data_IF_559618351592
#
_entry.id   IF_559618351592
#
_cell.length_a   1.000
_cell.length_b   1.000
_cell.length_c   1.000
_cell.angle_alpha   90.00
_cell.angle_beta   90.00
_cell.angle_gamma   90.00
#
_symmetry.space_group_name_H-M   'P 1'
#
loop_
_entity.id
_entity.type
_entity.pdbx_description
1 polymer ?
#
# COMPACT_ATOMS: atom_id res chain seq x y z
N UNK A 1 8.10 13.63 -6.47
CA UNK A 1 7.72 12.33 -5.90
C UNK A 1 7.05 11.45 -6.90
N UNK A 2 6.89 10.56 -7.12
CA UNK A 2 6.35 9.56 -8.09
C UNK A 2 5.64 8.58 -7.67
N UNK A 3 4.23 8.35 -7.88
CA UNK A 3 3.75 7.36 -7.30
C UNK A 3 3.09 6.50 -8.02
N UNK A 4 3.35 5.02 -8.47
CA UNK A 4 3.50 4.17 -9.27
C UNK A 4 2.13 3.37 -9.91
N UNK A 5 1.69 3.78 -8.88
CA UNK A 5 -0.28 2.87 -9.23
C UNK A 5 -1.18 4.02 -9.71
N UNK A 6 -0.47 4.51 -10.46
CA UNK A 6 -0.74 6.23 -11.78
C UNK A 6 0.01 5.86 -12.52
N UNK A 7 -0.55 6.16 -13.65
CA UNK A 7 0.52 6.56 -15.04
C UNK A 7 1.69 7.52 -14.35
N UNK A 8 2.88 7.38 -14.36
CA UNK A 8 3.67 8.70 -14.25
C UNK A 8 4.31 8.87 -15.58
N UNK A 9 4.14 10.34 -15.83
CA UNK A 9 4.71 10.43 -17.52
C UNK A 9 6.44 11.39 -16.90
N UNK A 10 7.64 11.13 -17.37
CA UNK A 10 8.35 12.00 -18.19
C UNK A 10 8.18 12.60 -19.18
N UNK A 11 8.52 13.85 -19.52
CA UNK A 11 7.30 14.47 -20.64
C UNK A 11 9.00 15.14 -21.11
N UNK A 12 9.64 14.67 -22.28
CA UNK A 12 10.51 14.96 -23.38
C UNK A 12 10.22 16.02 -24.25
N UNK A 13 10.55 17.59 -23.46
CA UNK A 13 10.28 18.88 -25.50
C UNK A 13 11.40 18.45 -26.46
N UNK A 14 11.25 18.29 -27.49
CA UNK A 14 12.11 18.61 -28.37
C UNK A 14 12.40 19.78 -29.47
N UNK A 15 13.43 20.51 -28.35
CA UNK A 15 13.04 22.17 -28.69
C UNK A 15 14.10 22.25 -29.82
N UNK A 16 14.44 21.50 -30.44
CA UNK A 16 15.35 21.43 -32.69
C UNK A 16 15.16 20.59 -32.54
N UNK A 17 14.93 20.51 -34.45
CA UNK A 17 14.90 19.93 -35.68
C UNK A 17 15.68 19.27 -35.72
N UNK A 18 16.95 18.75 -34.49
CA UNK A 18 18.02 18.06 -35.51
C UNK A 18 17.70 16.79 -34.28
N UNK A 19 17.18 16.66 -33.49
CA UNK A 19 16.27 15.80 -32.56
C UNK A 19 15.46 14.78 -33.26
N UNK A 20 15.82 13.47 -33.53
CA UNK A 20 15.50 12.35 -34.06
C UNK A 20 14.99 11.43 -33.31
N UNK A 21 14.93 11.56 -31.80
CA UNK A 21 14.80 10.68 -30.90
C UNK A 21 15.13 10.80 -29.59
N UNK A 22 14.43 10.27 -28.26
CA UNK A 22 15.33 10.47 -27.11
C UNK A 22 15.18 9.11 -26.09
N UNK A 23 16.14 8.89 -25.81
CA UNK A 23 16.72 7.29 -25.09
C UNK A 23 16.28 8.26 -23.62
N UNK A 24 15.45 7.37 -22.63
CA UNK A 24 15.44 7.14 -21.49
C UNK A 24 16.30 6.47 -20.82
N UNK A 25 17.08 6.64 -19.66
CA UNK A 25 17.68 5.43 -18.90
C UNK A 25 17.30 5.59 -17.89
N UNK A 26 16.36 4.59 -16.67
CA UNK A 26 15.76 4.86 -15.49
C UNK A 26 17.21 3.76 -14.50
N UNK A 27 17.71 4.49 -13.49
CA UNK A 27 18.20 3.15 -12.34
C UNK A 27 17.43 3.54 -11.21
N UNK A 28 17.07 2.46 -10.38
CA UNK A 28 16.00 2.43 -9.21
C UNK A 28 16.29 1.73 -8.43
N UNK A 29 17.11 2.57 -7.19
CA UNK A 29 17.92 2.24 -5.76
C UNK A 29 16.88 1.74 -4.80
N UNK A 30 17.22 1.09 -3.96
CA UNK A 30 16.66 0.35 -2.63
C UNK A 30 16.92 1.34 -1.02
N UNK A 31 18.33 1.16 -1.33
CA UNK A 31 19.03 1.25 0.34
C UNK A 31 19.96 2.87 0.15
N UNK A 32 20.10 3.06 -0.84
CA UNK A 32 21.46 4.66 -0.38
C UNK A 32 20.62 5.00 -2.10
N UNK A 33 20.47 6.76 -1.81
CA UNK A 33 20.34 7.34 -2.88
C UNK A 33 21.38 7.45 -3.51
N UNK A 34 21.63 7.07 -5.05
CA UNK A 34 22.59 7.21 -5.73
C UNK A 34 22.59 8.15 -6.58
N UNK A 35 23.50 9.04 -7.50
CA UNK A 35 23.23 9.61 -8.77
C UNK A 35 24.16 9.22 -9.88
N UNK A 36 24.52 7.81 -9.76
CA UNK A 36 24.87 6.51 -11.05
C UNK A 36 24.30 6.64 -12.31
N UNK A 37 24.24 6.93 -12.86
CA UNK A 37 23.71 6.48 -14.37
C UNK A 37 24.15 5.18 -14.99
N UNK A 38 25.19 4.77 -14.41
CA UNK A 38 26.26 3.31 -15.17
C UNK A 38 25.05 2.20 -14.90
N UNK A 39 24.95 1.20 -15.77
CA UNK A 39 24.27 0.11 -15.53
C UNK A 39 22.87 0.64 -15.23
N UNK A 40 22.23 1.16 -16.20
CA UNK A 40 20.55 1.68 -16.18
C UNK A 40 20.01 0.22 -16.31
N UNK A 41 18.97 0.00 -14.93
CA UNK A 41 17.90 -1.11 -14.99
C UNK A 41 16.95 -1.19 -15.85
N UNK A 42 16.99 -0.27 -17.07
CA UNK A 42 15.95 0.56 -17.96
C UNK A 42 16.33 1.19 -18.90
N UNK A 43 16.21 1.20 -19.95
CA UNK A 43 16.38 1.73 -21.28
C UNK A 43 15.11 1.66 -22.34
N UNK A 44 14.91 2.67 -22.55
CA UNK A 44 13.50 3.26 -23.94
C UNK A 44 13.59 4.02 -24.43
N UNK A 45 13.79 3.72 -25.97
CA UNK A 45 14.08 4.41 -26.95
C UNK A 45 12.68 4.97 -27.58
N UNK A 46 12.52 6.08 -28.08
CA UNK A 46 11.45 6.75 -28.89
C UNK A 46 11.70 7.28 -29.66
N UNK A 47 11.49 6.89 -30.78
CA UNK A 47 12.21 8.05 -32.11
C UNK A 47 11.23 8.83 -32.35
N UNK A 48 11.28 10.04 -32.94
CA UNK A 48 10.70 11.25 -33.50
C UNK A 48 10.08 10.99 -34.47
N UNK A 49 8.56 11.09 -34.68
CA UNK A 49 7.86 10.47 -36.09
C UNK A 49 8.33 11.38 -37.22
N UNK A 50 8.02 13.03 -36.94
CA UNK A 50 8.15 14.09 -37.92
C UNK A 50 8.44 15.51 -36.81
N UNK A 51 8.79 16.08 -37.88
CA UNK A 51 9.68 17.38 -37.28
C UNK A 51 8.91 18.49 -36.52
N UNK A 52 7.11 17.96 -36.58
CA UNK A 52 5.84 18.48 -36.13
C UNK A 52 5.62 18.16 -34.84
N UNK A 53 6.45 17.38 -34.20
CA UNK A 53 6.07 16.41 -33.06
C UNK A 53 7.17 17.30 -32.38
N UNK A 54 6.62 17.90 -30.93
CA UNK A 54 7.07 18.83 -30.47
C UNK A 54 7.69 18.16 -29.00
N UNK A 55 7.01 17.09 -28.57
CA UNK A 55 7.28 16.63 -27.31
C UNK A 55 7.14 14.69 -27.47
N UNK A 56 7.61 14.34 -26.32
CA UNK A 56 7.73 12.68 -26.35
C UNK A 56 7.50 12.49 -25.09
N UNK A 57 6.56 11.41 -24.66
CA UNK A 57 6.12 11.60 -22.98
C UNK A 57 6.85 9.69 -23.06
N UNK A 58 7.26 9.79 -21.74
CA UNK A 58 7.55 8.33 -21.48
C UNK A 58 6.79 7.98 -20.04
N UNK A 59 6.01 6.65 -19.90
CA UNK A 59 5.00 6.19 -19.28
C UNK A 59 5.85 4.94 -18.43
N UNK A 60 6.43 5.12 -17.17
CA UNK A 60 7.36 4.66 -16.24
C UNK A 60 6.91 3.94 -15.48
N UNK A 61 5.76 4.27 -14.97
CA UNK A 61 5.05 3.43 -13.20
C UNK A 61 5.30 1.78 -13.67
N UNK A 62 4.97 1.24 -14.65
CA UNK A 62 4.99 -0.19 -14.79
C UNK A 62 6.44 -0.37 -14.50
N UNK A 63 7.77 0.07 -15.07
CA UNK A 63 9.19 -0.37 -15.01
C UNK A 63 9.58 0.17 -14.02
N UNK A 64 9.18 1.09 -13.02
CA UNK A 64 9.44 1.48 -11.23
C UNK A 64 8.96 0.23 -10.60
N UNK A 65 8.17 -0.15 -11.04
CA UNK A 65 6.97 -0.82 -9.99
C UNK A 65 7.08 -2.31 -9.40
N UNK A 66 8.24 -3.20 -10.61
CA UNK A 66 8.49 -4.22 -10.54
C UNK A 66 9.76 -4.70 -9.73
N UNK A 67 10.33 -3.14 -8.95
CA UNK A 67 11.42 -3.35 -7.30
C UNK A 67 10.86 -3.23 -6.25
N UNK A 68 9.30 -2.73 -6.37
CA UNK A 68 8.69 -2.71 -4.59
C UNK A 68 8.23 -3.93 -4.53
N UNK A 69 9.13 -3.88 -2.82
CA UNK A 69 8.82 -4.95 -1.66
C UNK A 69 7.73 -4.42 -1.30
N UNK A 70 6.67 -5.76 -0.32
CA UNK A 70 5.82 -5.23 -0.07
C UNK A 70 5.80 -5.65 1.55
N UNK A 71 6.16 -5.47 2.48
CA UNK A 71 6.56 -5.67 4.06
C UNK A 71 6.15 -4.40 4.90
N UNK A 72 4.86 -4.80 5.30
CA UNK A 72 4.14 -4.07 6.68
C UNK A 72 5.29 -3.93 7.89
N UNK A 73 5.25 -2.94 7.94
CA UNK A 73 6.03 -2.23 9.50
C UNK A 73 5.46 -2.33 10.97
N UNK A 74 5.94 -3.45 11.49
CA UNK A 74 5.57 -3.76 12.87
C UNK A 74 6.61 -3.36 14.07
N UNK A 75 6.47 -2.45 14.91
CA UNK A 75 7.03 -2.22 15.88
C UNK A 75 6.45 -2.45 17.73
N UNK A 76 7.33 -3.29 18.30
CA UNK A 76 6.11 -3.59 19.63
C UNK A 76 6.17 -2.25 20.80
N UNK A 77 7.20 -1.43 20.64
CA UNK A 77 7.31 -0.24 21.32
C UNK A 77 6.79 0.78 20.65
N UNK A 78 7.04 1.95 21.04
CA UNK A 78 5.92 3.13 20.71
C UNK A 78 7.57 3.82 19.97
N UNK A 79 7.62 4.54 18.79
CA UNK A 79 8.48 4.71 18.53
C UNK A 79 8.56 5.49 17.38
N UNK A 80 9.41 6.14 16.48
CA UNK A 80 9.93 6.82 15.20
C UNK A 80 10.71 6.03 14.56
N UNK A 81 10.65 4.97 13.45
CA UNK A 81 11.15 3.86 12.20
C UNK A 81 11.16 4.48 11.11
N UNK A 82 12.46 3.98 10.59
CA UNK A 82 12.35 3.79 9.13
C UNK A 82 11.23 3.05 8.46
N UNK A 83 10.88 3.01 7.30
CA UNK A 83 10.45 2.72 6.27
C UNK A 83 11.30 0.94 6.16
N UNK A 84 10.56 -0.46 5.89
CA UNK A 84 11.74 -1.54 5.36
C UNK A 84 11.72 -1.09 3.75
N UNK A 85 13.07 -1.35 3.65
CA UNK A 85 13.70 -1.39 2.33
C UNK A 85 12.77 -2.05 1.35
N UNK A 86 12.93 -1.90 0.28
CA UNK A 86 12.31 -1.87 -1.23
C UNK A 86 10.29 -1.38 -1.04
N UNK A 87 9.92 -0.97 0.63
CA UNK A 87 8.49 -0.05 0.49
C UNK A 87 9.18 1.05 -0.57
N UNK A 88 9.98 1.33 -0.18
CA UNK A 88 10.03 3.02 -0.77
C UNK A 88 11.59 2.75 -2.08
N UNK A 89 11.17 3.54 -2.96
CA UNK A 89 12.75 3.32 -3.99
C UNK A 89 13.38 5.13 -4.33
N UNK A 90 14.06 4.83 -4.56
CA UNK A 90 14.96 6.25 -5.40
C UNK A 90 14.90 5.90 -7.06
N UNK A 91 14.35 6.78 -7.55
CA UNK A 91 14.47 6.76 -9.08
C UNK A 91 15.48 7.68 -9.45
N UNK A 92 16.90 7.81 -10.27
CA UNK A 92 17.50 8.11 -10.86
C UNK A 92 17.21 8.79 -12.69
N UNK A 93 16.98 9.51 -12.72
CA UNK A 93 17.08 9.19 -14.50
C UNK A 93 17.47 10.38 -15.55
N UNK A 94 17.79 9.53 -16.58
CA UNK A 94 18.51 9.95 -17.67
C UNK A 94 17.45 10.38 -19.03
N UNK A 95 17.09 11.91 -19.13
CA UNK A 95 16.37 11.76 -21.05
C UNK A 95 17.99 12.15 -21.72
N UNK A 96 18.34 11.10 -22.56
CA UNK A 96 19.73 11.53 -23.95
C UNK A 96 18.62 11.94 -24.87
N UNK A 97 18.71 12.79 -25.77
CA UNK A 97 18.57 13.58 -26.74
C UNK A 97 18.83 13.20 -27.84
N UNK A 98 18.62 12.36 -28.69
CA UNK A 98 19.55 12.15 -29.94
C UNK A 98 19.74 12.82 -31.20
N UNK A 99 21.21 13.20 -31.57
CA UNK A 99 20.96 14.25 -32.37
C UNK A 99 21.34 15.66 -32.15
N UNK A 100 21.46 15.89 -30.87
CA UNK A 100 21.67 16.71 -30.04
C UNK A 100 23.24 16.54 -29.28
N UNK A 101 24.12 17.36 -28.95
CA UNK A 101 25.33 17.16 -28.24
C UNK A 101 24.81 17.94 -26.96
N UNK A 102 24.80 17.27 -25.91
CA UNK A 102 25.17 18.12 -24.89
C UNK A 102 23.55 18.11 -23.49
N UNK A 103 22.54 17.80 -24.77
CA UNK A 103 21.29 17.60 -23.87
C UNK A 103 21.18 16.51 -23.11
N UNK A 104 21.08 16.66 -21.84
CA UNK A 104 20.93 15.42 -21.12
C UNK A 104 20.42 16.21 -19.65
N UNK A 105 19.03 15.71 -19.35
CA UNK A 105 18.53 15.89 -17.74
C UNK A 105 18.67 14.86 -17.29
N UNK A 106 19.24 14.69 -15.52
CA UNK A 106 19.15 13.93 -14.70
C UNK A 106 18.60 14.49 -13.60
N UNK A 107 17.48 13.58 -13.19
CA UNK A 107 16.95 13.94 -12.09
C UNK A 107 16.20 12.70 -11.14
N UNK A 108 16.61 13.17 -9.80
CA UNK A 108 16.30 12.32 -8.79
C UNK A 108 14.93 12.49 -7.86
N UNK A 109 13.91 11.50 -8.06
CA UNK A 109 12.76 11.14 -7.30
C UNK A 109 12.37 9.93 -6.29
N UNK A 110 11.98 10.10 -5.09
CA UNK A 110 11.45 9.53 -4.17
C UNK A 110 10.22 8.94 -5.20
N UNK A 111 10.17 7.23 -4.77
CA UNK A 111 8.75 7.08 -5.38
C UNK A 111 7.73 5.73 -4.69
N UNK A 112 6.72 6.17 -4.45
CA UNK A 112 5.96 5.06 -3.74
C UNK A 112 4.62 4.51 -4.08
N UNK A 113 4.82 2.97 -4.18
CA UNK A 113 3.99 2.74 -4.48
C UNK A 113 1.99 3.12 -4.38
N UNK A 114 1.78 4.61 -4.56
CA UNK A 114 0.78 5.10 -4.38
C UNK A 114 -0.38 5.32 -5.80
N UNK A 115 -1.13 6.18 -5.23
CA UNK A 115 -1.95 6.99 -6.70
C UNK A 115 -2.89 7.94 -6.93
N UNK A 116 -3.44 9.02 -7.77
CA UNK A 116 -4.25 9.23 -7.69
C UNK A 116 -5.55 9.20 -8.26
N UNK A 117 -6.50 10.15 -7.65
CA UNK A 117 -7.88 9.95 -8.43
C UNK A 117 -7.78 10.22 -9.65
N UNK A 118 -8.40 10.12 -10.38
CA UNK A 118 -8.88 10.88 -11.80
C UNK A 118 -9.09 12.06 -12.21
N UNK A 119 -9.52 13.15 -10.96
CA UNK A 119 -9.74 14.12 -11.43
C UNK A 119 -8.17 15.01 -10.68
N UNK A 120 -7.45 14.53 -10.03
CA UNK A 120 -6.18 14.75 -9.58
C UNK A 120 -5.26 14.89 -10.91
N UNK A 121 -5.27 14.96 -12.44
CA UNK A 121 -5.15 14.77 -12.94
C UNK A 121 -3.43 13.99 -13.46
N UNK A 122 -2.80 14.43 -14.11
CA UNK A 122 -1.36 13.58 -14.64
C UNK A 122 -0.58 13.53 -13.09
N UNK A 123 0.57 12.67 -12.92
CA UNK A 123 1.39 13.13 -12.15
C UNK A 123 1.16 13.26 -10.58
N UNK A 124 0.37 12.64 -9.94
CA UNK A 124 -0.55 12.63 -8.52
C UNK A 124 0.63 13.09 -7.47
N UNK A 125 0.55 13.87 -6.61
CA UNK A 125 1.38 13.72 -5.78
C UNK A 125 1.12 13.72 -4.44
N UNK A 126 1.93 13.39 -3.48
CA UNK A 126 1.65 13.51 -2.00
C UNK A 126 1.12 14.40 -1.14
N UNK A 127 -0.04 14.63 -0.45
CA UNK A 127 -0.20 15.67 0.00
C UNK A 127 0.78 16.43 1.21
N UNK A 128 0.54 18.02 0.94
CA UNK A 128 1.62 18.85 0.69
C UNK A 128 1.70 19.54 2.69
N UNK A 129 0.83 18.78 3.41
CA UNK A 129 1.23 18.83 4.62
C UNK A 129 2.19 17.39 5.28
N UNK A 130 2.73 16.83 4.04
CA UNK A 130 3.40 15.41 4.35
C UNK A 130 3.22 14.38 5.58
N UNK A 131 1.86 14.50 5.69
CA UNK A 131 1.46 13.05 6.35
C UNK A 131 0.78 12.62 5.45
N UNK A 132 1.12 10.99 5.01
CA UNK A 132 0.71 9.97 4.34
C UNK A 132 -0.20 9.73 5.03
N UNK A 133 -1.31 9.85 5.20
CA UNK A 133 -2.79 9.10 6.40
C UNK A 133 -3.88 9.73 5.34
N UNK A 134 -4.94 8.67 5.06
CA UNK A 134 -6.10 9.32 4.58
C UNK A 134 -6.70 10.60 5.41
N UNK A 135 -7.14 10.29 7.14
CA UNK A 135 -7.99 11.11 7.86
C UNK A 135 -6.41 11.91 8.59
N UNK A 136 -7.27 12.89 9.85
CA UNK A 136 -6.33 13.48 10.91
C UNK A 136 -7.05 12.95 12.19
N UNK A 137 -8.27 12.13 12.00
CA UNK A 137 -9.18 11.33 13.39
C UNK A 137 -9.08 10.02 12.84
N UNK A 138 -8.63 9.22 13.91
CA UNK A 138 -8.80 7.81 14.42
C UNK A 138 -9.16 7.09 15.54
N UNK A 139 -10.49 6.09 15.72
CA UNK A 139 -10.82 5.22 16.80
C UNK A 139 -10.24 4.06 16.65
N UNK A 140 -9.31 3.93 17.89
CA UNK A 140 -8.01 2.71 17.68
C UNK A 140 -8.27 1.64 18.79
N UNK A 141 -7.87 0.63 18.53
CA UNK A 141 -7.80 -0.29 19.73
C UNK A 141 -6.59 -0.26 20.61
N UNK A 142 -7.12 -0.37 22.14
CA UNK A 142 -6.35 0.19 23.05
C UNK A 142 -5.17 -0.82 23.07
N UNK A 143 -5.30 -2.14 22.36
CA UNK A 143 -4.20 -3.36 22.97
C UNK A 143 -4.01 -3.31 21.45
N UNK A 144 -4.24 -2.51 20.18
CA UNK A 144 -3.12 -2.20 18.58
C UNK A 144 -2.45 -1.50 19.10
N UNK A 145 -1.81 -1.25 17.54
CA UNK A 145 -0.99 -0.41 17.03
C UNK A 145 -1.32 0.40 16.00
N UNK A 146 -0.55 1.16 16.08
CA UNK A 146 -1.02 2.26 15.21
C UNK A 146 0.37 3.03 14.17
N UNK A 147 0.02 3.66 13.25
CA UNK A 147 1.43 4.27 12.30
C UNK A 147 1.10 5.17 11.82
N UNK A 148 1.88 6.51 12.17
CA UNK A 148 1.12 7.46 11.11
C UNK A 148 2.91 7.71 10.24
N UNK A 149 2.81 7.48 9.23
CA UNK A 149 3.78 7.55 8.19
C UNK A 149 3.96 9.10 7.64
N UNK A 150 5.30 9.84 8.11
CA UNK A 150 5.27 11.08 7.20
C UNK A 150 6.29 10.94 6.76
N UNK A 151 6.54 12.04 5.45
CA UNK A 151 7.36 12.38 4.59
C UNK A 151 8.84 12.89 5.63
N UNK A 152 10.00 12.77 5.70
CA UNK A 152 10.80 13.26 5.58
C UNK A 152 12.20 13.83 4.69
N UNK A 153 11.87 14.93 4.67
CA UNK A 153 12.90 16.19 3.55
C UNK A 153 12.94 17.03 4.34
N UNK A 154 13.24 16.75 5.68
CA UNK A 154 14.09 17.54 7.09
C UNK A 154 13.56 19.18 7.26
N UNK A 155 12.94 19.41 6.39
CA UNK A 155 11.97 20.42 6.46
C UNK A 155 11.11 20.72 8.35
N UNK A 156 10.46 19.52 8.58
CA UNK A 156 10.25 19.33 10.43
C UNK A 156 11.23 18.19 10.91
N UNK A 157 11.36 18.83 12.27
CA UNK A 157 12.52 18.33 12.83
C UNK A 157 12.07 17.37 13.95
N UNK A 158 11.00 17.35 13.97
CA UNK A 158 10.45 16.44 15.20
C UNK A 158 9.15 16.14 14.97
N UNK A 159 8.60 15.03 14.99
CA UNK A 159 7.00 14.55 15.50
C UNK A 159 6.88 14.44 16.97
N UNK A 160 5.91 15.19 17.40
CA UNK A 160 5.46 14.97 18.76
C UNK A 160 3.96 14.11 19.02
N UNK A 161 3.98 13.89 19.90
CA UNK A 161 3.06 12.69 20.57
C UNK A 161 2.69 13.16 21.95
N UNK A 162 1.62 13.46 21.88
CA UNK A 162 0.83 14.08 23.46
C UNK A 162 2.54 15.19 24.14
N UNK A 163 2.63 16.04 22.96
CA UNK A 163 3.82 16.83 23.47
C UNK A 163 5.43 16.29 23.78
N UNK A 164 5.69 15.06 23.59
CA UNK A 164 6.80 13.87 23.44
C UNK A 164 7.37 14.50 22.23
N UNK A 165 8.72 15.18 22.36
CA UNK A 165 9.20 15.04 21.08
C UNK A 165 10.01 13.89 20.48
N UNK A 166 10.02 13.40 19.24
CA UNK A 166 10.87 12.37 18.57
C UNK A 166 11.26 13.01 17.27
N UNK A 167 12.38 13.04 17.31
CA UNK A 167 13.69 13.72 16.50
C UNK A 167 13.46 12.68 14.86
N UNK A 168 12.95 13.81 14.14
CA UNK A 168 13.13 13.26 12.50
C UNK A 168 14.46 13.90 11.91
N UNK A 169 15.51 12.51 11.72
CA UNK A 169 17.01 13.02 11.30
C UNK A 169 16.98 13.14 9.66
N UNK A 170 17.55 13.47 8.99
CA UNK A 170 17.58 13.54 7.48
C UNK A 170 18.88 12.54 7.54
N UNK A 171 18.43 12.13 6.54
CA UNK A 171 19.81 10.66 6.06
C UNK A 171 19.65 10.06 4.67
N UNK A 172 20.74 10.03 3.83
CA UNK A 172 20.90 9.61 2.48
C UNK A 172 20.22 8.13 2.11
N UNK A 173 20.18 7.69 3.52
CA UNK A 173 19.14 6.04 3.27
C UNK A 173 17.80 6.46 2.99
N UNK A 174 17.85 5.67 1.79
CA UNK A 174 15.89 5.64 1.05
C UNK A 174 15.19 4.81 2.07
N UNK A 175 15.13 4.08 2.46
CA UNK A 175 13.96 3.65 4.18
C UNK A 175 13.54 4.71 4.72
N UNK A 176 14.90 5.95 5.34
CA UNK A 176 14.74 7.03 6.04
C UNK A 176 13.52 7.79 5.49
N UNK A 177 13.71 8.23 4.32
CA UNK A 177 12.51 9.05 3.83
C UNK A 177 11.10 9.05 3.88
N UNK A 178 10.64 8.31 4.45
CA UNK A 178 9.46 7.64 5.19
C UNK A 178 9.60 7.61 6.27
N UNK A 179 9.28 8.36 7.80
CA UNK A 179 9.91 7.72 8.75
C UNK A 179 8.18 7.50 9.10
N UNK A 180 8.23 6.67 10.26
CA UNK A 180 6.86 5.69 10.37
C UNK A 180 6.80 6.21 12.03
N UNK A 181 6.08 6.84 12.88
CA UNK A 181 5.72 7.02 13.96
C UNK A 181 4.84 5.90 14.44
N UNK A 182 5.05 4.64 15.16
CA UNK A 182 4.63 3.79 15.53
C UNK A 182 4.57 3.52 16.62
N UNK A 183 2.91 3.44 17.48
CA UNK A 183 2.41 3.56 18.53
C UNK A 183 1.63 2.36 19.04
N UNK A 184 2.10 2.06 19.86
CA UNK A 184 1.80 0.80 21.40
C UNK A 184 0.87 1.80 21.78
N UNK A 185 -0.86 0.95 21.54
CA UNK A 185 -1.54 1.78 21.95
C UNK A 185 -1.81 1.57 23.44
N UNK A 186 -1.46 0.34 23.90
CA UNK A 186 -1.35 -0.03 25.26
C UNK A 186 -0.90 1.05 26.23
N UNK A 187 -0.04 1.86 26.00
CA UNK A 187 1.14 2.78 26.43
C UNK A 187 0.37 3.86 27.02
N UNK A 188 -0.91 4.14 26.27
CA UNK A 188 -1.76 5.36 25.86
C UNK A 188 -3.21 5.23 26.50
N UNK A 189 -3.50 5.93 27.40
CA UNK A 189 -5.12 5.85 27.77
C UNK A 189 -5.68 6.84 26.89
N UNK A 190 -7.16 7.98 27.21
CA UNK A 190 -8.38 7.89 26.23
C UNK A 190 -7.48 9.00 25.07
N UNK A 191 -6.89 9.87 24.70
CA UNK A 191 -6.56 10.85 23.55
C UNK A 191 -5.42 11.07 23.01
N UNK A 192 -4.73 10.64 22.15
CA UNK A 192 -3.36 10.71 21.46
C UNK A 192 -3.67 12.06 20.48
N UNK A 193 -2.54 13.04 20.90
CA UNK A 193 -2.20 14.10 20.01
C UNK A 193 -1.35 13.83 19.35
N UNK A 194 -1.06 13.88 18.09
CA UNK A 194 0.31 13.87 17.48
C UNK A 194 0.12 15.37 16.56
N UNK A 195 1.42 15.80 16.70
CA UNK A 195 1.60 16.64 15.92
C UNK A 195 2.86 16.76 14.95
N UNK A 196 2.76 17.52 13.44
CA UNK A 196 4.32 17.37 12.47
C UNK A 196 3.75 18.45 11.62
N UNK A 197 4.68 19.11 11.35
CA UNK A 197 4.73 20.41 11.18
C UNK A 197 3.72 21.12 10.66
N UNK A 198 2.98 21.54 12.22
CA UNK A 198 1.90 21.92 12.27
C UNK A 198 0.36 21.48 12.15
N UNK A 199 0.34 20.65 11.87
CA UNK A 199 -0.76 19.60 11.75
C UNK A 199 -0.98 18.87 12.51
N UNK A 200 -2.31 18.58 12.66
CA UNK A 200 -2.11 17.89 14.14
C UNK A 200 -3.09 16.47 13.56
N UNK A 201 -2.72 15.13 14.44
CA UNK A 201 -3.60 13.94 14.04
C UNK A 201 -4.56 13.87 15.40
N UNK A 202 -5.30 13.70 15.85
CA UNK A 202 -6.06 13.03 16.94
C UNK A 202 -6.11 11.32 17.10
N UNK A 203 -6.06 10.73 18.01
CA UNK A 203 -6.42 9.50 17.96
C UNK A 203 -7.40 9.31 19.83
N UNK A 204 -8.66 8.71 19.19
CA UNK A 204 -9.43 8.28 20.16
C UNK A 204 -9.27 6.59 20.51
N UNK A 205 -8.32 6.12 21.77
CA UNK A 205 -8.70 5.21 22.21
C UNK A 205 -9.43 4.36 22.78
N UNK A 206 -10.35 3.13 21.94
CA UNK A 206 -11.25 2.25 22.57
C UNK A 206 -10.62 1.35 23.31
N UNK A 207 -11.16 0.97 24.36
CA UNK A 207 -11.11 -0.57 24.64
C UNK A 207 -12.19 -1.19 24.42
N UNK A 208 -12.68 -2.19 23.72
CA UNK A 208 -14.10 -2.84 23.50
C UNK A 208 -13.72 -4.75 24.12
N UNK A 209 -14.80 -4.64 25.28
CA UNK A 209 -14.63 -5.12 26.27
C UNK A 209 -15.87 -6.88 25.45
N UNK A 210 -17.09 -6.46 24.39
CA UNK A 210 -17.41 -7.64 24.17
C UNK A 210 -16.90 -8.34 22.56
N UNK A 211 -16.36 -7.48 21.88
CA UNK A 211 -15.82 -8.47 20.58
C UNK A 211 -14.51 -8.92 20.83
N UNK A 212 -13.67 -8.84 19.96
CA UNK A 212 -12.10 -8.92 20.10
C UNK A 212 -11.65 -7.90 18.72
N UNK A 213 -11.26 -6.58 18.58
CA UNK A 213 -10.53 -6.13 17.72
C UNK A 213 -10.14 -6.41 16.89
N UNK A 214 -9.89 -6.36 15.60
CA UNK A 214 -9.14 -6.82 14.60
C UNK A 214 -8.41 -5.78 13.55
N UNK A 215 -6.96 -5.66 13.84
CA UNK A 215 -6.38 -4.63 13.17
C UNK A 215 -6.17 -4.99 11.82
N UNK A 216 -6.41 -4.31 10.74
CA UNK A 216 -5.90 -4.42 9.34
C UNK A 216 -5.27 -3.06 9.16
N UNK A 217 -3.78 -3.66 8.81
CA UNK A 217 -2.83 -2.79 7.63
C UNK A 217 -3.15 -3.03 6.21
N UNK A 218 -2.99 -1.73 5.91
CA UNK A 218 -2.61 -1.89 4.30
C UNK A 218 -2.12 -0.62 3.44
N UNK A 219 -1.75 -0.45 2.59
CA UNK A 219 -1.09 0.14 1.51
C UNK A 219 -2.38 1.00 0.74
N UNK A 220 -1.94 2.94 1.25
CA UNK A 220 -3.06 3.34 1.66
C UNK A 220 -2.88 3.93 -0.13
N UNK A 221 -3.29 5.42 -0.50
CA UNK A 221 -3.07 6.14 -1.85
C UNK A 221 -1.97 6.82 -1.53
N UNK A 222 -1.50 7.27 -0.55
CA UNK A 222 0.19 7.82 -0.68
C UNK A 222 0.73 6.17 -0.73
N UNK A 223 0.83 5.29 -1.18
CA UNK A 223 2.17 4.42 -0.90
C UNK A 223 2.54 4.07 0.46
N UNK A 224 2.05 4.51 1.32
CA UNK A 224 1.92 4.11 3.07
C UNK A 224 1.12 2.76 3.70
N UNK A 225 1.62 2.34 4.96
CA UNK A 225 1.24 1.63 5.70
C UNK A 225 0.14 2.14 6.49
N UNK A 226 -1.05 1.81 6.32
CA UNK A 226 -1.87 2.34 7.37
C UNK A 226 -2.85 1.36 7.78
N UNK A 227 -3.04 1.61 9.45
CA UNK A 227 -3.54 0.87 10.20
C UNK A 227 -5.69 1.17 10.08
N UNK A 228 -5.78 0.41 10.28
CA UNK A 228 -7.66 0.50 10.50
C UNK A 228 -8.16 -0.76 11.22
N UNK A 229 -8.73 -0.19 12.65
CA UNK A 229 -9.59 -1.39 13.58
C UNK A 229 -10.64 -1.54 13.24
N UNK A 230 -11.06 -2.87 13.10
CA UNK A 230 -12.58 -3.30 13.45
C UNK A 230 -12.56 -3.91 14.73
N UNK A 231 -13.87 -2.86 14.84
CA UNK A 231 -14.09 -3.00 16.92
C UNK A 231 -15.15 -4.13 16.94
N UNK A 232 -16.01 -4.73 15.63
CA UNK A 232 -17.52 -5.48 16.42
C UNK A 232 -17.33 -6.72 15.88
N UNK A 233 -18.41 -7.11 15.43
CA UNK A 233 -18.11 -8.77 14.98
C UNK A 233 -18.21 -9.20 13.62
N UNK A 234 -16.99 -9.90 14.07
CA UNK A 234 -16.14 -10.39 13.36
C UNK A 234 -17.09 -12.50 12.67
N UNK A 235 -17.08 -12.46 11.58
CA UNK A 235 -17.37 -13.54 10.84
C UNK A 235 -16.02 -14.17 10.23
N UNK A 236 -15.74 -15.96 10.61
CA UNK A 236 -14.78 -16.64 9.80
C UNK A 236 -16.56 -17.51 9.04
N UNK A 237 -15.66 -17.88 7.42
CA UNK A 237 -16.30 -19.03 6.93
C UNK A 237 -14.94 -19.84 6.02
N UNK A 238 -15.26 -21.07 5.74
CA UNK A 238 -14.34 -21.43 4.26
C UNK A 238 -15.23 -22.23 3.36
N UNK A 239 -14.21 -21.70 2.18
CA UNK A 239 -14.95 -22.17 0.94
C UNK A 239 -14.07 -23.37 0.49
N UNK A 240 -14.42 -24.02 0.29
CA UNK A 240 -13.72 -25.52 -0.28
C UNK A 240 -14.23 -26.37 -1.82
N UNK A 241 -12.88 -25.79 -2.99
CA UNK A 241 -12.88 -26.47 -4.11
C UNK A 241 -12.42 -27.79 -4.09
N UNK A 242 -13.12 -28.79 -4.76
CA UNK A 242 -12.90 -29.94 -4.90
C UNK A 242 -13.17 -30.50 -6.39
N UNK A 243 -12.52 -31.57 -6.94
CA UNK A 243 -13.15 -32.30 -7.76
C UNK A 243 -13.54 -33.74 -7.60
N UNK A 244 -14.24 -34.28 -8.49
CA UNK A 244 -15.21 -35.34 -8.20
C UNK A 244 -14.65 -36.55 -9.31
N UNK A 245 -14.61 -37.68 -9.15
CA UNK A 245 -14.35 -38.94 -9.99
C UNK A 245 -15.42 -39.59 -9.88
N UNK A 246 -15.80 -40.85 -10.72
CA UNK A 246 -16.22 -41.83 -10.30
C UNK A 246 -15.24 -42.96 -10.50
N UNK A 247 -15.44 -44.04 -9.38
CA UNK A 247 -13.59 -45.00 -9.54
C UNK A 247 -14.58 -46.26 -10.36
N UNK A 248 -14.22 -47.23 -10.72
CA UNK A 248 -14.46 -48.40 -10.71
C UNK A 248 -14.13 -49.25 -9.42
N UNK A 249 -15.46 -49.61 -9.04
CA UNK A 249 -15.32 -50.63 -7.62
C UNK A 249 -15.35 -51.97 -7.71
N UNK A 250 -15.36 -52.50 -9.34
CA UNK A 250 -15.92 -53.74 -9.32
C UNK A 250 -14.32 -54.94 -9.92
N UNK A 251 -14.47 -55.50 -9.08
CA UNK A 251 -13.22 -56.87 -9.03
C UNK A 251 -13.76 -57.84 -9.52
N UNK A 252 -12.99 -58.63 -10.51
CA UNK A 252 -13.52 -59.94 -10.86
C UNK A 252 -15.13 -60.12 -10.94
N UNK A 253 -15.46 -59.36 -11.22
CA UNK A 253 -17.70 -59.49 -11.59
C UNK A 253 -18.09 -59.18 -10.20
N UNK A 254 -17.39 -59.00 -9.19
CA UNK A 254 -18.25 -58.60 -7.90
C UNK A 254 -18.16 -57.26 -7.69
N UNK A 255 -19.17 -56.24 -7.24
CA UNK A 255 -18.97 -55.17 -6.80
C UNK A 255 -18.59 -55.30 -5.46
N UNK A 256 -17.65 -53.90 -4.76
CA UNK A 256 -17.01 -54.32 -3.73
C UNK A 256 -17.81 -52.81 -2.83
N UNK A 257 -18.44 -53.37 -1.63
CA UNK A 257 -19.47 -52.09 -1.42
C UNK A 257 -18.52 -51.18 -0.56
N UNK A 258 -17.34 -51.50 -0.04
CA UNK A 258 -16.61 -50.74 0.83
C UNK A 258 -15.41 -49.78 0.25
N UNK A 259 -15.61 -49.51 -1.29
CA UNK A 259 -15.07 -48.70 -2.06
C UNK A 259 -15.78 -47.19 -2.35
N UNK A 260 -14.99 -46.55 -2.15
CA UNK A 260 -16.00 -45.23 -2.65
C UNK A 260 -15.67 -45.34 -4.29
N UNK A 261 -17.42 -44.83 -4.95
CA UNK A 261 -18.05 -45.01 -6.24
C UNK A 261 -17.39 -43.95 -6.64
N UNK A 262 -17.61 -43.17 -5.92
CA UNK A 262 -17.38 -41.64 -5.75
C UNK A 262 -16.47 -40.86 -5.04
N UNK A 263 -15.54 -40.17 -5.44
CA UNK A 263 -14.73 -39.95 -5.00
C UNK A 263 -13.66 -38.30 -5.10
N UNK A 264 -13.98 -37.53 -3.94
CA UNK A 264 -13.02 -36.00 -4.41
C UNK A 264 -11.67 -36.32 -4.30
N UNK A 265 -11.04 -35.85 -4.93
CA UNK A 265 -9.37 -35.16 -4.79
C UNK A 265 -9.51 -33.54 -5.71
N UNK A 266 -8.07 -33.25 -5.48
CA UNK A 266 -7.41 -31.73 -5.11
C UNK A 266 -8.09 -31.44 -4.44
N UNK A 267 -8.86 -31.52 -3.15
CA UNK A 267 -9.62 -30.55 -2.41
C UNK A 267 -9.03 -30.04 -1.01
N UNK A 268 -9.17 -28.66 -1.75
CA UNK A 268 -8.09 -27.08 -1.09
C UNK A 268 -9.48 -26.13 -0.28
N UNK A 269 -9.01 -26.07 1.01
CA UNK A 269 -10.11 -24.54 1.08
C UNK A 269 -9.63 -23.73 1.29
N UNK A 270 -10.16 -22.39 1.06
CA UNK A 270 -9.71 -20.92 1.43
C UNK A 270 -10.68 -19.93 2.51
N UNK A 271 -10.52 -19.92 3.65
CA UNK A 271 -10.79 -19.07 4.40
C UNK A 271 -11.32 -17.49 4.21
N UNK A 272 -12.32 -17.18 4.62
CA UNK A 272 -13.04 -15.73 4.61
C UNK A 272 -13.23 -14.80 5.84
N UNK A 273 -12.83 -14.12 5.81
CA UNK A 273 -13.43 -13.62 7.12
C UNK A 273 -13.88 -12.02 7.04
N UNK A 274 -15.00 -11.83 7.44
CA UNK A 274 -15.65 -10.27 7.44
C UNK A 274 -15.80 -9.71 8.65
N UNK A 275 -15.19 -8.86 8.80
CA UNK A 275 -15.20 -6.98 9.85
C UNK A 275 -15.69 -6.34 9.65
N UNK A 276 -16.48 -6.10 10.96
CA UNK A 276 -17.14 -4.60 11.07
C UNK A 276 -16.60 -3.76 11.81
N UNK A 277 -16.73 -2.66 10.88
CA UNK A 277 -16.11 -1.44 12.12
C UNK A 277 -16.64 -0.76 13.13
N UNK A 278 -17.45 -1.22 13.39
CA UNK A 278 -18.54 -0.39 14.56
C UNK A 278 -19.02 0.87 13.61
N UNK A 279 -19.34 1.64 14.74
CA UNK A 279 -19.62 3.14 14.52
C UNK A 279 -18.68 3.86 14.30
N UNK A 280 -18.01 4.67 13.04
CA UNK A 280 -16.94 5.64 12.82
C UNK A 280 -17.87 6.58 12.00
N UNK A 281 -17.20 8.14 12.01
CA UNK A 281 -17.41 9.03 11.46
C UNK A 281 -17.04 9.26 10.38
N UNK A 282 -17.78 9.77 9.32
CA UNK A 282 -17.99 10.13 8.02
C UNK A 282 -16.55 10.17 7.56
N UNK A 283 -16.15 11.22 7.94
CA UNK A 283 -14.52 10.87 7.25
C UNK A 283 -13.79 9.15 7.13
N UNK A 284 -14.05 8.78 7.25
CA UNK A 284 -13.71 7.20 7.66
C UNK A 284 -14.04 6.75 6.12
N UNK A 285 -14.98 7.35 5.21
CA UNK A 285 -15.46 6.81 4.34
C UNK A 285 -14.11 6.72 2.79
N UNK A 286 -12.87 7.65 3.47
CA UNK A 286 -11.76 7.72 2.64
C UNK A 286 -10.88 6.84 2.98
N UNK A 287 -10.79 6.77 4.35
CA UNK A 287 -9.72 5.64 4.79
C UNK A 287 -10.16 4.18 3.82
N UNK A 288 -11.76 3.88 3.79
CA UNK A 288 -12.52 2.63 3.60
C UNK A 288 -12.36 2.73 1.89
N UNK A 289 -12.35 4.05 1.19
CA UNK A 289 -12.19 4.23 0.04
C UNK A 289 -10.45 3.40 -0.20
N UNK A 290 -9.86 3.88 0.26
CA UNK A 290 -8.37 3.58 -0.04
C UNK A 290 -7.84 2.28 0.77
N UNK A 291 -8.59 1.53 1.30
CA UNK A 291 -8.63 0.50 1.91
C UNK A 291 -8.93 -0.56 0.72
N UNK A 292 -10.50 -0.36 -0.19
CA UNK A 292 -11.32 -0.93 -0.83
C UNK A 292 -10.13 -1.37 -2.06
N UNK A 293 -9.78 -0.27 -2.43
CA UNK A 293 -8.28 -0.09 -3.58
C UNK A 293 -7.05 -0.20 -3.24
N UNK A 294 -6.35 -1.19 -2.42
CA UNK A 294 -5.69 -1.42 -1.38
C UNK A 294 -4.93 -2.54 -2.38
N UNK A 295 -4.11 -3.52 -2.97
CA UNK A 295 -3.70 -4.35 -3.22
C UNK A 295 -3.10 -5.40 -2.17
N UNK A 296 -2.46 -4.41 -1.47
CA UNK A 296 -1.46 -5.25 -0.36
C UNK A 296 -2.32 -5.23 1.40
N UNK A 297 -2.78 -5.83 1.67
CA UNK A 297 -3.83 -6.07 3.28
C UNK A 297 -3.37 -7.06 4.29
N UNK A 298 -3.32 -6.96 5.11
CA UNK A 298 -2.66 -7.93 6.14
C UNK A 298 -3.59 -7.79 7.12
N UNK A 299 -3.73 -9.04 7.80
CA UNK A 299 -4.38 -8.61 8.98
C UNK A 299 -3.39 -9.00 10.33
N UNK A 300 -3.58 -7.82 11.05
CA UNK A 300 -2.55 -8.15 12.52
C UNK A 300 -2.48 -8.76 13.35
N UNK A 301 -2.09 -9.87 13.79
CA UNK A 301 -1.95 -10.79 14.59
C UNK A 301 -0.85 -10.75 15.85
N UNK A 302 -0.98 -10.29 16.66
CA UNK A 302 0.42 -10.70 17.54
C UNK A 302 1.67 -10.10 16.72
N UNK A 303 1.31 -9.78 15.98
CA UNK A 303 3.07 -8.72 15.36
C UNK A 303 3.11 -9.73 13.68
N UNK A 304 2.11 -11.17 14.11
CA UNK A 304 2.14 -11.32 12.45
C UNK A 304 1.58 -10.43 11.34
N UNK A 305 1.89 -10.72 10.29
CA UNK A 305 1.40 -10.10 9.33
C UNK A 305 -0.10 -11.25 8.69
N UNK A 306 -0.71 -11.35 8.14
CA UNK A 306 -1.58 -12.43 7.92
C UNK A 306 -1.95 -11.38 6.37
N UNK A 307 -1.57 -12.06 5.29
CA UNK A 307 -1.44 -11.72 4.04
C UNK A 307 -3.30 -11.85 3.86
N UNK A 308 -4.31 -10.94 3.53
CA UNK A 308 -5.80 -10.54 2.98
C UNK A 308 -5.53 -10.28 1.42
N UNK A 309 -7.03 -10.71 0.75
CA UNK A 309 -7.50 -10.06 -0.18
C UNK A 309 -8.61 -9.26 -0.05
N UNK A 310 -8.71 -8.32 -0.77
CA UNK A 310 -10.68 -7.71 -0.59
C UNK A 310 -11.85 -8.87 -1.25
N UNK A 311 -12.45 -9.31 -0.62
CA UNK A 311 -13.93 -10.20 -1.63
C UNK A 311 -14.78 -8.84 -1.84
N UNK A 312 -14.99 -8.21 -0.99
CA UNK A 312 -15.90 -6.60 -1.41
C UNK A 312 -15.69 -6.06 -2.51
N UNK A 313 -16.09 -6.45 -3.21
CA UNK A 313 -16.69 -6.12 -5.32
C UNK A 313 -17.56 -4.50 -5.26
N UNK A 314 -18.34 -4.12 -4.57
CA UNK A 314 -19.28 -3.36 -4.06
C UNK A 314 -19.68 -2.21 -3.07
N UNK A 315 -19.74 -1.28 -3.02
CA UNK A 315 -19.54 -0.72 -1.44
C UNK A 315 -20.15 1.30 -2.07
N UNK A 316 -21.30 1.07 -0.89
CA UNK A 316 -22.13 2.20 -0.67
C UNK A 316 -21.32 3.05 0.43
N UNK A 317 -20.93 4.39 0.06
CA UNK A 317 -21.01 5.30 1.14
C UNK A 317 -22.06 5.67 2.22
N UNK A 318 -21.41 6.09 3.00
CA UNK A 318 -22.94 6.50 4.00
C UNK A 318 -22.56 7.57 4.39
N UNK A 319 -23.62 8.66 4.63
CA UNK A 319 -23.16 9.71 5.08
C UNK A 319 -24.40 9.84 6.23
N UNK A 320 -23.59 10.85 6.98
CA UNK A 320 -24.71 11.04 8.53
C UNK A 320 -25.80 11.46 8.04
N UNK A 321 -26.24 12.07 7.14
CA UNK A 321 -28.05 12.57 7.00
C UNK A 321 -28.76 11.34 6.60
N UNK A 322 -27.99 10.69 5.98
CA UNK A 322 -28.84 8.95 5.91
C UNK A 322 -28.83 8.42 6.80
N UNK A 323 -27.80 7.98 7.12
CA UNK A 323 -27.24 7.18 8.03
C UNK A 323 -26.90 7.70 9.23
N UNK A 324 -27.92 8.06 10.18
CA UNK A 324 -27.67 8.03 11.27
C UNK A 324 -26.02 7.92 11.94
N UNK A 325 -26.14 6.57 12.28
CA UNK A 325 -25.24 6.33 12.37
C UNK A 325 -24.42 5.35 11.37
N UNK A 326 -23.10 5.69 11.37
CA UNK A 326 -21.64 5.14 9.84
C UNK A 326 -20.96 3.98 10.30
N UNK A 327 -21.67 2.41 10.10
CA UNK A 327 -20.93 1.65 10.06
C UNK A 327 -20.34 1.06 8.93
N UNK A 328 -19.22 -0.02 8.81
CA UNK A 328 -18.70 -0.48 7.48
C UNK A 328 -18.39 -2.07 7.94
N UNK A 329 -19.05 -2.87 7.04
CA UNK A 329 -18.73 -4.02 6.81
C UNK A 329 -17.68 -4.58 5.99
N UNK A 330 -16.70 -5.47 5.85
CA UNK A 330 -15.80 -5.46 4.34
C UNK A 330 -15.61 -7.38 4.94
N UNK A 331 -15.81 -7.54 3.63
CA UNK A 331 -15.26 -8.99 3.49
C UNK A 331 -13.64 -8.96 3.19
N UNK A 332 -13.29 -10.10 3.70
CA UNK A 332 -11.74 -10.60 3.14
C UNK A 332 -11.73 -12.34 2.97
N UNK A 333 -10.57 -12.58 2.42
CA UNK A 333 -10.07 -13.96 1.85
C UNK A 333 -8.64 -13.87 2.36
N UNK A 334 -8.23 -14.93 3.37
CA UNK A 334 -6.79 -15.09 3.31
C UNK A 334 -5.97 -15.30 1.77
N UNK A 335 -5.20 -14.72 2.11
CA UNK A 335 -4.28 -14.74 0.54
C UNK A 335 -3.31 -16.15 0.53
N UNK A 336 -4.15 -16.96 0.71
CA UNK A 336 -3.28 -18.37 0.72
C UNK A 336 -4.08 -19.49 0.81
N UNK A 337 -4.08 -20.89 0.47
CA UNK A 337 -4.85 -21.55 0.67
C UNK A 337 -4.70 -22.62 1.60
N UNK A 338 -5.71 -23.41 2.69
CA UNK A 338 -5.68 -24.22 3.38
C UNK A 338 -4.82 -25.02 3.48
N UNK A 339 -5.02 -25.79 2.92
CA UNK A 339 -3.51 -27.18 2.66
C UNK A 339 -2.63 -26.72 1.45
N UNK A 340 -1.28 -26.32 2.42
CA UNK A 340 0.17 -26.22 1.35
C UNK A 340 0.21 -27.14 0.72
N UNK A 341 -0.13 -26.90 -1.08
CA UNK A 341 0.41 -27.37 -2.09
C UNK A 341 1.18 -27.38 -3.30
N UNK A 342 2.00 -26.06 -2.62
CA UNK A 342 2.74 -25.34 -3.18
C UNK A 342 4.19 -26.15 -3.31
#
# INVERSE_FOLDING_TARGET
MILTRSPYYINAPLSTSFISGVNLKLIVNETIEDSSLAGADYEVLKNRANISVSYLDFEISNLVRDKFEYTPIFKANTGLYDSNPGNILSLNYQVDYIGSNDDYNSTRNIVLDGYGYSLEGINPTIPANKILLANDFYIVNKLGFFNIPVLNDGTNQHIYVNGQAYPVTQSNSIPSKIKNMVLNLSEFDDKIRISFGGNIINLEVVEECKYVPKDVIFLNKYGAWEIMTFFKATTESINISKSTFKNNVVANGAYNPNKHTYQDFNKNGREKIKLNSGFVPEPYNETIRQLLLSQHVFLLNNGNHIPLNIDTTSYQYKTRIQDKLINHEIDFQYGFDLINNL
#
